data_IF_450239993015
#
_entry.id   IF_450239993015
#
_cell.length_a   1.000
_cell.length_b   1.000
_cell.length_c   1.000
_cell.angle_alpha   90.00
_cell.angle_beta   90.00
_cell.angle_gamma   90.00
#
_symmetry.space_group_name_H-M   'P 1'
#
loop_
_entity.id
_entity.type
_entity.pdbx_description
1 polymer ?
#
# COMPACT_ATOMS: atom_id res chain seq x y z
N UNK A 1 -23.78 -25.52 30.27
CA UNK A 1 -23.82 -24.43 29.75
C UNK A 1 -22.57 -23.29 29.15
N UNK A 2 -22.50 -23.52 27.99
CA UNK A 2 -21.11 -23.33 27.07
C UNK A 2 -20.94 -21.99 26.88
N UNK A 3 -19.83 -21.32 27.64
CA UNK A 3 -19.86 -19.88 26.91
C UNK A 3 -19.40 -19.76 25.66
N UNK A 4 -18.81 -21.44 25.16
CA UNK A 4 -18.25 -21.48 23.87
C UNK A 4 -19.55 -21.13 22.39
N UNK A 5 -20.63 -21.54 23.12
CA UNK A 5 -22.12 -21.18 22.03
C UNK A 5 -22.10 -19.66 21.51
N UNK A 6 -21.76 -18.70 22.58
CA UNK A 6 -22.11 -17.55 22.76
C UNK A 6 -21.34 -16.53 22.00
N UNK A 7 -20.48 -17.18 21.47
CA UNK A 7 -18.90 -16.56 21.02
C UNK A 7 -19.02 -16.99 19.27
N UNK A 8 -19.55 -18.38 18.71
CA UNK A 8 -19.84 -19.22 17.88
C UNK A 8 -21.12 -18.21 17.24
N UNK A 9 -22.45 -17.84 17.89
CA UNK A 9 -23.36 -17.49 17.75
C UNK A 9 -23.14 -15.72 16.89
N UNK A 10 -22.31 -14.90 17.80
CA UNK A 10 -22.05 -13.49 17.18
C UNK A 10 -21.20 -13.61 16.27
N UNK A 11 -20.32 -14.60 15.87
CA UNK A 11 -19.52 -14.91 14.80
C UNK A 11 -20.46 -14.70 13.40
N UNK A 12 -21.36 -16.19 13.92
CA UNK A 12 -22.57 -16.22 12.57
C UNK A 12 -23.26 -15.18 12.41
N UNK A 13 -23.79 -14.37 13.45
CA UNK A 13 -24.33 -12.92 13.05
C UNK A 13 -23.36 -11.78 12.32
N UNK A 14 -21.94 -12.21 12.72
CA UNK A 14 -21.20 -11.17 11.76
C UNK A 14 -21.07 -11.81 10.44
N UNK A 15 -20.86 -12.82 10.55
CA UNK A 15 -20.58 -13.40 8.55
C UNK A 15 -21.56 -12.94 8.05
N UNK A 16 -22.87 -13.08 8.55
CA UNK A 16 -24.30 -12.55 7.82
C UNK A 16 -24.44 -13.91 6.94
N UNK A 17 -25.81 -14.20 6.39
CA UNK A 17 -26.65 -14.72 5.98
C UNK A 17 -26.14 -15.94 4.72
N UNK A 18 -25.68 -14.87 4.04
CA UNK A 18 -24.66 -15.28 2.55
C UNK A 18 -23.59 -16.07 2.70
N UNK A 19 -22.37 -15.93 3.51
CA UNK A 19 -21.65 -16.54 4.13
C UNK A 19 -21.66 -18.43 4.24
N UNK A 20 -22.87 -18.23 5.52
CA UNK A 20 -23.20 -19.16 6.09
C UNK A 20 -24.19 -20.06 5.54
N UNK A 21 -24.77 -19.65 4.04
CA UNK A 21 -25.66 -20.54 2.65
C UNK A 21 -24.65 -20.69 2.19
N UNK A 22 -23.50 -19.96 1.31
CA UNK A 22 -22.53 -20.68 0.96
C UNK A 22 -21.62 -21.68 1.50
N UNK A 23 -21.11 -21.60 2.65
CA UNK A 23 -20.79 -22.68 3.16
C UNK A 23 -21.41 -24.11 3.66
N UNK A 24 -22.86 -23.84 3.53
CA UNK A 24 -23.94 -24.97 4.17
C UNK A 24 -24.03 -25.47 2.26
N UNK A 25 -23.90 -24.71 1.22
CA UNK A 25 -23.98 -25.26 0.03
C UNK A 25 -23.29 -26.38 -0.91
N UNK A 26 -21.85 -25.61 0.07
CA UNK A 26 -20.38 -26.29 -0.30
C UNK A 26 -20.41 -27.21 0.38
N UNK A 27 -20.63 -27.58 1.87
CA UNK A 27 -20.79 -28.83 2.74
C UNK A 27 -21.86 -30.03 2.21
N UNK A 28 -23.00 -29.40 1.38
CA UNK A 28 -24.33 -30.44 0.98
C UNK A 28 -24.47 -31.33 2.57
N UNK A 29 -25.89 -32.03 2.24
CA UNK A 29 -26.51 -32.62 3.09
C UNK A 29 -27.04 -32.14 3.88
N UNK A 30 -26.94 -32.95 5.03
CA UNK A 30 -27.76 -32.25 6.54
C UNK A 30 -26.92 -31.05 7.04
N UNK A 31 -26.13 -30.42 6.55
CA UNK A 31 -25.16 -29.23 6.97
C UNK A 31 -25.88 -28.11 5.72
N UNK A 32 -26.35 -28.15 4.68
CA UNK A 32 -27.26 -27.43 4.17
C UNK A 32 -28.28 -27.03 4.76
N UNK A 33 -29.24 -27.59 5.62
CA UNK A 33 -30.87 -27.12 5.79
C UNK A 33 -30.03 -26.57 7.27
N UNK A 34 -29.11 -26.76 7.93
CA UNK A 34 -28.97 -26.45 9.24
C UNK A 34 -28.32 -25.10 8.85
N UNK A 35 -27.79 -24.90 7.50
CA UNK A 35 -27.04 -23.70 7.46
C UNK A 35 -28.06 -22.78 7.18
N UNK A 36 -28.84 -22.97 6.35
CA UNK A 36 -30.01 -22.31 6.02
C UNK A 36 -31.07 -21.83 7.11
N UNK A 37 -31.29 -22.52 7.55
CA UNK A 37 -31.77 -22.33 8.92
C UNK A 37 -31.63 -21.20 9.92
N UNK A 38 -30.33 -21.44 10.06
CA UNK A 38 -29.43 -20.28 10.43
C UNK A 38 -29.28 -19.03 10.30
N UNK A 39 -29.11 -19.45 8.73
CA UNK A 39 -29.34 -18.12 7.72
C UNK A 39 -30.46 -17.69 7.57
N UNK A 40 -31.52 -17.93 7.50
CA UNK A 40 -32.58 -17.25 8.02
C UNK A 40 -33.28 -16.93 9.20
N UNK A 41 -32.64 -17.10 10.30
CA UNK A 41 -32.68 -16.43 11.47
C UNK A 41 -31.77 -15.26 11.65
N UNK A 42 -30.71 -15.55 10.77
CA UNK A 42 -29.57 -14.39 10.86
C UNK A 42 -30.31 -13.19 9.77
N UNK A 43 -30.77 -13.58 8.85
CA UNK A 43 -31.35 -12.57 8.35
C UNK A 43 -32.47 -11.66 8.73
N UNK A 44 -33.38 -12.53 9.70
CA UNK A 44 -34.25 -12.00 10.05
C UNK A 44 -34.05 -10.90 11.50
N UNK A 45 -32.58 -11.51 12.16
CA UNK A 45 -32.32 -10.70 12.90
C UNK A 45 -31.44 -9.31 11.92
N UNK A 46 -31.41 -9.13 11.26
CA UNK A 46 -30.52 -8.00 10.12
C UNK A 46 -29.67 -7.44 10.87
N UNK A 47 -28.41 -8.25 11.00
CA UNK A 47 -27.27 -7.77 11.64
C UNK A 47 -27.40 -6.80 13.01
N UNK A 48 -28.31 -6.97 13.90
CA UNK A 48 -29.05 -6.56 15.05
C UNK A 48 -28.55 -7.15 16.38
N UNK A 49 -27.41 -6.52 16.95
CA UNK A 49 -26.63 -7.21 17.86
C UNK A 49 -27.33 -7.47 19.08
N UNK A 50 -28.58 -6.96 19.39
CA UNK A 50 -28.99 -6.93 20.57
C UNK A 50 -29.20 -8.13 21.35
N UNK A 51 -29.41 -7.94 22.72
CA UNK A 51 -28.95 -9.88 23.78
C UNK A 51 -30.66 -10.42 23.68
N UNK A 52 -31.52 -9.39 22.24
CA UNK A 52 -32.55 -10.59 22.57
C UNK A 52 -32.75 -11.37 20.74
N UNK A 53 -31.75 -11.11 20.42
CA UNK A 53 -31.62 -11.15 18.95
C UNK A 53 -30.74 -12.22 19.22
N UNK A 54 -29.64 -12.34 20.09
CA UNK A 54 -28.55 -12.94 20.34
C UNK A 54 -29.12 -14.23 20.87
N UNK A 55 -30.12 -14.33 21.35
CA UNK A 55 -31.25 -15.32 21.95
C UNK A 55 -31.82 -16.19 21.88
N UNK A 56 -32.45 -15.06 20.42
CA UNK A 56 -32.95 -16.21 19.47
C UNK A 56 -32.29 -16.87 18.53
N UNK A 57 -31.13 -16.52 18.06
CA UNK A 57 -30.06 -17.19 17.46
C UNK A 57 -29.94 -18.91 18.49
N UNK A 58 -29.13 -18.24 19.49
CA UNK A 58 -29.28 -19.49 20.50
C UNK A 58 -30.38 -20.34 20.41
N UNK A 59 -31.48 -20.54 20.83
CA UNK A 59 -32.43 -20.72 21.06
C UNK A 59 -32.46 -21.88 19.60
N UNK A 60 -32.44 -21.39 18.61
CA UNK A 60 -32.27 -22.20 17.17
C UNK A 60 -30.96 -22.82 17.11
N UNK A 61 -29.60 -22.35 17.85
CA UNK A 61 -28.56 -23.51 17.40
C UNK A 61 -28.24 -24.57 18.61
N UNK A 62 -28.93 -24.09 19.86
CA UNK A 62 -29.00 -24.93 20.90
C UNK A 62 -30.42 -26.37 20.67
N UNK A 63 -31.17 -26.31 19.63
CA UNK A 63 -32.11 -26.80 18.65
C UNK A 63 -31.52 -27.71 17.93
N UNK A 64 -30.04 -27.36 17.42
CA UNK A 64 -29.63 -28.00 16.58
C UNK A 64 -28.68 -29.22 16.70
N UNK A 65 -27.87 -30.06 15.51
CA UNK A 65 -26.83 -30.92 16.00
C UNK A 65 -25.69 -30.18 16.10
N UNK A 66 -24.87 -30.54 17.29
CA UNK A 66 -23.79 -30.07 17.87
C UNK A 66 -22.28 -29.92 17.26
N UNK A 67 -22.52 -30.78 16.50
CA UNK A 67 -21.65 -31.64 15.06
C UNK A 67 -21.40 -30.87 14.25
N UNK A 68 -23.02 -30.18 13.66
CA UNK A 68 -22.93 -29.75 12.29
C UNK A 68 -22.52 -28.68 12.54
N UNK A 69 -22.76 -28.15 13.82
CA UNK A 69 -22.65 -26.28 14.06
C UNK A 69 -21.07 -25.98 14.39
N UNK A 70 -20.80 -27.37 14.74
CA UNK A 70 -18.93 -26.91 15.04
C UNK A 70 -18.01 -26.62 13.76
N UNK A 71 -18.45 -27.95 12.70
CA UNK A 71 -17.98 -27.85 11.32
C UNK A 71 -18.24 -26.50 10.47
N UNK A 72 -19.65 -25.86 10.87
CA UNK A 72 -19.50 -24.46 9.99
C UNK A 72 -18.86 -23.39 10.41
N UNK A 73 -18.56 -23.66 12.20
CA UNK A 73 -17.88 -22.07 12.84
C UNK A 73 -16.47 -22.41 12.00
N UNK A 74 -16.02 -23.50 12.27
CA UNK A 74 -14.40 -24.10 11.77
C UNK A 74 -14.16 -23.61 10.51
N UNK A 75 -15.11 -23.45 9.64
CA UNK A 75 -15.10 -23.32 8.37
C UNK A 75 -15.30 -21.84 8.16
N UNK A 76 -16.25 -21.48 8.99
CA UNK A 76 -16.06 -19.88 8.86
C UNK A 76 -14.90 -19.36 9.29
N UNK A 77 -14.01 -19.40 10.37
CA UNK A 77 -13.51 -19.01 11.26
C UNK A 77 -11.99 -19.23 9.83
N UNK A 78 -12.21 -20.60 8.94
CA UNK A 78 -10.93 -20.99 8.11
C UNK A 78 -10.89 -19.79 7.17
N UNK A 79 -12.11 -19.70 6.95
CA UNK A 79 -12.10 -18.40 5.64
C UNK A 79 -11.84 -17.21 6.27
N UNK A 80 -12.01 -16.85 7.52
CA UNK A 80 -11.57 -15.77 8.33
C UNK A 80 -10.10 -15.72 7.53
N UNK A 81 -9.21 -16.69 8.61
CA UNK A 81 -7.84 -16.57 8.40
C UNK A 81 -7.15 -16.64 7.24
N UNK A 82 -7.93 -16.64 5.66
CA UNK A 82 -7.45 -17.06 4.90
C UNK A 82 -7.68 -15.59 4.23
N UNK A 83 -8.75 -14.65 4.46
CA UNK A 83 -9.32 -13.17 3.82
C UNK A 83 -7.81 -12.40 4.59
N UNK A 84 -7.57 -12.62 6.17
CA UNK A 84 -6.47 -12.17 6.54
C UNK A 84 -5.21 -11.95 6.17
N UNK A 85 -5.22 -13.38 5.68
CA UNK A 85 -4.00 -13.43 5.22
C UNK A 85 -3.80 -13.26 3.46
N UNK A 86 -4.64 -12.80 2.48
CA UNK A 86 -4.84 -12.05 1.94
C UNK A 86 -4.78 -10.77 1.80
N UNK A 87 -4.94 -10.34 2.69
CA UNK A 87 -5.03 -8.99 3.06
C UNK A 87 -4.17 -8.08 3.63
N UNK A 88 -3.01 -9.50 4.66
CA UNK A 88 -1.76 -8.97 5.00
C UNK A 88 -0.46 -9.29 3.38
N UNK A 89 -0.76 -10.28 2.94
CA UNK A 89 -0.11 -10.28 1.47
C UNK A 89 -0.13 -9.53 0.54
N UNK A 90 -1.29 -8.76 -0.18
CA UNK A 90 -1.41 -7.62 -0.85
C UNK A 90 -0.86 -6.26 0.08
N UNK A 91 -0.86 -6.47 1.58
CA UNK A 91 -0.38 -4.81 2.16
C UNK A 91 1.19 -5.20 2.31
N UNK A 92 1.47 -6.34 2.53
CA UNK A 92 3.19 -6.74 2.04
C UNK A 92 3.74 -6.70 0.35
N UNK A 93 2.74 -6.88 0.01
CA UNK A 93 3.35 -6.70 -1.91
C UNK A 93 3.01 -5.01 -1.92
N UNK A 94 2.17 -4.40 -1.25
CA UNK A 94 2.21 -3.11 -1.84
C UNK A 94 3.12 -2.28 -0.94
N UNK A 95 3.96 -2.69 0.30
CA UNK A 95 4.71 -2.33 0.83
C UNK A 95 6.49 -2.64 -0.03
N UNK A 96 6.72 -3.97 -0.54
CA UNK A 96 7.50 -4.35 -1.25
C UNK A 96 7.57 -3.47 -2.26
N UNK A 97 6.78 -3.48 -2.96
CA UNK A 97 7.12 -2.47 -4.59
C UNK A 97 6.98 -1.33 -4.44
N UNK A 98 6.80 -0.95 -3.43
CA UNK A 98 6.81 1.00 -2.68
C UNK A 98 8.45 0.50 -2.62
N UNK A 99 8.89 -0.03 -1.74
CA UNK A 99 10.43 0.04 -1.67
C UNK A 99 11.50 -0.41 -2.82
N UNK A 100 10.77 -1.47 -3.10
CA UNK A 100 11.89 -1.53 -4.74
C UNK A 100 11.60 -0.03 -5.62
N UNK A 101 10.34 0.61 -5.80
CA UNK A 101 10.39 1.57 -6.53
C UNK A 101 11.43 3.24 -5.87
N UNK A 102 11.23 2.73 -4.53
CA UNK A 102 12.32 3.99 -3.87
C UNK A 102 13.82 3.55 -3.53
N UNK A 103 14.14 1.83 -3.92
CA UNK A 103 15.17 1.50 -4.33
C UNK A 103 15.88 1.70 -6.10
N UNK A 104 14.91 1.28 -6.56
CA UNK A 104 15.29 1.39 -8.26
C UNK A 104 15.13 2.81 -8.97
N UNK A 105 14.78 3.71 -8.36
CA UNK A 105 14.43 4.60 -8.39
C UNK A 105 15.92 5.30 -9.02
N UNK A 106 16.46 5.32 -9.99
CA UNK A 106 17.53 5.92 -10.37
C UNK A 106 17.22 7.69 -10.12
N UNK A 107 17.93 8.01 -8.89
CA UNK A 107 17.19 8.77 -8.06
C UNK A 107 17.24 9.72 -8.82
N UNK A 108 15.80 10.67 -9.14
CA UNK A 108 15.42 11.95 -9.40
C UNK A 108 16.99 13.34 -8.67
N UNK A 109 17.27 12.62 -7.26
CA UNK A 109 17.95 13.50 -6.89
C UNK A 109 19.30 13.35 -7.21
N UNK A 110 19.43 12.23 -8.29
CA UNK A 110 21.15 12.19 -8.88
C UNK A 110 21.32 12.72 -10.36
N UNK A 111 19.79 12.63 -11.17
CA UNK A 111 19.82 13.40 -12.41
C UNK A 111 20.79 14.95 -12.21
N UNK A 112 20.36 15.80 -11.03
CA UNK A 112 20.33 16.78 -11.25
C UNK A 112 21.75 17.44 -10.57
N UNK A 113 22.72 17.06 -10.10
CA UNK A 113 24.17 16.66 -9.63
C UNK A 113 25.15 16.24 -11.19
N UNK A 114 24.45 15.08 -11.59
CA UNK A 114 24.95 14.47 -13.11
C UNK A 114 24.87 15.60 -13.86
N UNK A 115 23.69 16.14 -14.09
CA UNK A 115 23.72 17.85 -15.06
C UNK A 115 24.69 18.80 -14.71
N UNK A 116 24.75 19.02 -13.77
CA UNK A 116 25.69 19.71 -13.36
C UNK A 116 27.16 19.59 -13.80
N UNK A 117 27.61 18.49 -13.23
CA UNK A 117 28.66 17.91 -13.70
C UNK A 117 29.18 17.83 -14.90
N UNK A 118 28.23 17.84 -15.39
CA UNK A 118 28.73 17.31 -17.37
C UNK A 118 28.53 18.67 -17.72
N UNK A 119 27.49 19.75 -17.29
CA UNK A 119 27.88 21.48 -17.58
C UNK A 119 29.22 21.56 -17.47
N UNK A 120 29.34 21.28 -16.21
CA UNK A 120 31.48 22.22 -15.73
C UNK A 120 32.05 21.71 -16.64
N UNK A 121 32.12 20.54 -17.36
CA UNK A 121 33.40 20.03 -18.32
C UNK A 121 33.12 20.55 -19.57
N UNK A 122 31.71 20.78 -19.82
CA UNK A 122 31.59 21.57 -21.06
C UNK A 122 32.01 23.19 -21.15
N UNK A 123 31.74 23.93 -19.93
CA UNK A 123 32.38 25.34 -19.84
C UNK A 123 33.87 24.91 -19.90
N UNK A 124 34.14 24.25 -19.21
CA UNK A 124 35.82 24.59 -19.18
C UNK A 124 36.57 23.93 -20.44
N UNK A 125 36.26 22.73 -21.04
CA UNK A 125 36.53 22.62 -22.65
C UNK A 125 36.15 23.76 -23.30
N UNK A 126 35.01 24.02 -23.73
CA UNK A 126 34.74 25.58 -24.04
C UNK A 126 35.71 26.87 -24.06
N UNK A 127 35.83 26.96 -23.00
CA UNK A 127 37.43 28.29 -22.63
C UNK A 127 39.00 27.60 -23.13
N UNK A 128 38.92 26.38 -22.46
CA UNK A 128 40.02 26.19 -23.07
C UNK A 128 40.27 26.16 -24.52
N UNK A 129 39.37 25.63 -24.96
CA UNK A 129 39.22 25.25 -27.01
C UNK A 129 39.56 26.72 -27.39
N UNK A 130 38.24 27.58 -27.36
CA UNK A 130 38.78 28.96 -27.70
C UNK A 130 39.60 29.67 -27.32
N UNK A 131 40.22 29.66 -26.10
CA UNK A 131 41.76 30.60 -25.37
C UNK A 131 42.47 29.91 -26.45
N UNK A 132 43.03 28.29 -26.60
CA UNK A 132 44.10 27.56 -27.07
C UNK A 132 43.89 27.95 -28.63
N UNK A 133 42.99 28.52 -29.43
CA UNK A 133 42.75 28.68 -30.64
C UNK A 133 43.60 30.15 -30.98
N UNK A 134 42.74 31.38 -30.01
CA UNK A 134 42.93 32.22 -29.81
C UNK A 134 44.18 32.28 -29.97
N UNK A 135 45.32 31.68 -28.93
CA UNK A 135 47.03 31.68 -29.09
C UNK A 135 48.06 31.01 -30.19
N UNK A 136 46.69 30.70 -30.83
CA UNK A 136 47.35 29.69 -32.32
C UNK A 136 47.00 31.56 -32.95
N UNK A 137 46.47 32.60 -32.82
CA UNK A 137 45.86 33.31 -33.50
C UNK A 137 44.89 33.11 -34.46
N UNK A 138 43.86 31.64 -34.21
CA UNK A 138 42.87 31.54 -35.02
C UNK A 138 41.70 31.85 -33.82
N UNK A 139 41.00 33.09 -34.26
CA UNK A 139 39.68 33.90 -33.79
C UNK A 139 39.81 34.28 -32.40
N UNK A 140 39.01 35.00 -32.03
CA UNK A 140 39.11 36.07 -30.75
C UNK A 140 39.06 35.63 -29.37
N UNK A 141 38.86 34.56 -29.06
CA UNK A 141 39.07 33.77 -27.79
C UNK A 141 37.79 33.42 -26.96
N UNK A 142 37.68 33.02 -25.80
CA UNK A 142 36.33 32.49 -25.19
C UNK A 142 35.37 33.77 -25.09
N UNK A 143 34.24 33.40 -25.58
CA UNK A 143 32.79 34.53 -25.27
C UNK A 143 32.33 34.41 -23.59
N UNK A 144 32.79 35.15 -23.21
CA UNK A 144 31.77 35.33 -21.59
C UNK A 144 30.36 35.10 -21.64
N UNK A 145 29.91 35.49 -22.95
CA UNK A 145 28.16 35.44 -22.26
C UNK A 145 27.89 33.69 -23.04
N UNK A 146 28.52 32.97 -23.80
CA UNK A 146 28.38 31.60 -24.34
C UNK A 146 29.19 31.14 -23.27
N UNK A 147 29.84 31.21 -22.45
CA UNK A 147 30.59 30.52 -21.24
C UNK A 147 29.35 30.29 -20.45
N UNK A 148 28.35 31.73 -20.25
CA UNK A 148 27.67 31.60 -18.86
C UNK A 148 26.79 31.12 -19.24
N UNK A 149 26.45 31.09 -20.49
CA UNK A 149 25.22 30.52 -20.74
C UNK A 149 25.11 28.47 -20.78
N UNK A 150 26.17 28.46 -20.98
CA UNK A 150 27.08 26.62 -21.18
C UNK A 150 26.67 26.55 -19.37
N UNK A 151 27.16 27.75 -18.62
CA UNK A 151 27.48 27.34 -17.25
C UNK A 151 26.09 27.18 -16.77
N UNK A 152 25.09 28.00 -17.46
CA UNK A 152 23.30 27.92 -16.73
C UNK A 152 23.29 27.15 -15.70
N UNK A 153 22.78 25.96 -15.91
CA UNK A 153 22.87 24.68 -14.95
C UNK A 153 23.50 24.33 -14.24
N UNK A 154 25.00 24.97 -14.30
CA UNK A 154 26.02 24.50 -12.69
C UNK A 154 25.59 25.50 -11.53
N UNK A 155 25.51 26.54 -12.21
CA UNK A 155 24.93 28.16 -11.20
C UNK A 155 23.91 27.66 -10.74
N UNK A 156 23.00 27.85 -11.61
CA UNK A 156 20.93 27.14 -10.53
C UNK A 156 21.21 26.13 -10.13
N UNK A 157 22.42 24.84 -10.20
CA UNK A 157 22.24 23.74 -9.24
C UNK A 157 23.45 24.60 -8.20
N UNK A 158 24.16 25.52 -7.65
CA UNK A 158 24.83 25.76 -6.57
C UNK A 158 24.11 27.08 -6.57
N UNK A 159 23.76 27.36 -7.28
CA UNK A 159 22.98 29.10 -6.41
C UNK A 159 21.56 28.57 -6.03
N UNK A 160 21.13 27.87 -5.86
CA UNK A 160 19.51 27.52 -5.64
C UNK A 160 19.59 26.57 -4.10
N UNK A 161 21.00 26.06 -3.98
CA UNK A 161 21.41 25.10 -2.65
C UNK A 161 21.97 25.93 -1.65
N UNK A 162 23.17 26.80 -2.13
CA UNK A 162 23.39 27.78 -1.12
C UNK A 162 22.38 28.77 -0.65
N UNK A 163 21.15 29.21 -1.65
CA UNK A 163 20.05 29.84 -1.04
C UNK A 163 19.24 29.39 -0.55
N UNK A 164 18.88 28.27 -0.24
CA UNK A 164 17.83 26.99 0.66
C UNK A 164 19.14 26.85 1.94
N UNK A 165 20.41 26.94 1.86
CA UNK A 165 21.17 26.77 3.04
C UNK A 165 21.02 27.80 3.73
N UNK A 166 21.21 28.92 3.01
CA UNK A 166 20.98 30.36 3.78
C UNK A 166 19.49 30.31 4.55
N UNK A 167 18.51 29.93 3.95
CA UNK A 167 17.26 30.32 4.30
C UNK A 167 17.01 29.32 6.07
N UNK A 168 17.41 28.38 5.70
CA UNK A 168 17.47 27.76 7.14
C UNK A 168 18.15 28.29 8.14
N UNK A 169 19.16 28.82 8.04
CA UNK A 169 20.11 29.44 9.31
C UNK A 169 19.77 30.45 9.33
N UNK A 170 19.35 31.39 8.47
CA UNK A 170 18.52 32.88 8.79
C UNK A 170 16.97 32.31 9.69
N UNK A 171 16.94 31.17 10.16
CA UNK A 171 15.24 31.10 10.88
C UNK A 171 15.72 30.38 12.24
N UNK A 172 16.49 30.86 13.00
CA UNK A 172 16.56 31.15 14.18
C UNK A 172 16.79 32.21 14.64
#
# INVERSE_FOLDING_TARGET
>A
MSLLATAGISALIKYGPSLIRLFGERKGGATEKVAHTIADVVEAVNGDTSPSSVAKVKATVDSLPPEVVGEIELGLAQIEAEREKARLAHDLGMHTQQQETLRSGKEIKTFRPEIARRHSWFTVAYIFVMELLNAFDHGSGANWEIALLIASPVLAWFGFRTWDKFSKQGAS
#
